data_IF_076229594009
#
_entry.id   IF_076229594009
#
_cell.length_a   1.000
_cell.length_b   1.000
_cell.length_c   1.000
_cell.angle_alpha   90.00
_cell.angle_beta   90.00
_cell.angle_gamma   90.00
#
_symmetry.space_group_name_H-M   'P 1'
#
loop_
_entity.id
_entity.type
_entity.pdbx_description
1 polymer ?
#
# COMPACT_ATOMS: atom_id res chain seq x y z
N UNK A 1 -1.62 18.47 1.51
CA UNK A 1 -1.67 17.02 1.65
C UNK A 1 -2.55 17.00 0.16
N UNK A 2 -2.15 15.85 -0.46
CA UNK A 2 -2.73 15.14 -2.08
C UNK A 2 -2.72 13.36 -1.57
N UNK A 3 -3.13 12.95 -0.77
CA UNK A 3 -3.06 11.92 -0.70
C UNK A 3 -4.43 10.81 -1.12
N UNK A 4 -4.15 9.84 -2.01
CA UNK A 4 -5.09 9.20 -2.49
C UNK A 4 -5.52 8.09 -1.72
N UNK A 5 -6.40 7.70 -0.92
CA UNK A 5 -6.53 6.50 -0.33
C UNK A 5 -7.43 4.77 -1.17
N UNK A 6 -6.58 4.43 -1.17
CA UNK A 6 -6.26 2.89 -2.58
C UNK A 6 -6.98 1.83 -1.73
N UNK A 7 -7.05 1.35 -0.56
CA UNK A 7 -7.07 0.09 0.05
C UNK A 7 -7.00 0.40 1.94
N UNK A 8 -8.23 -0.27 2.48
CA UNK A 8 -8.28 0.11 4.12
C UNK A 8 -7.87 -1.68 4.08
N UNK A 9 -6.38 -1.91 4.74
CA UNK A 9 -6.37 -3.43 4.72
C UNK A 9 -6.89 -3.86 6.41
N UNK A 10 -7.15 -4.99 7.05
CA UNK A 10 -7.95 -4.96 7.75
C UNK A 10 -7.24 -6.65 7.97
N UNK A 11 -6.12 -6.81 8.87
CA UNK A 11 -5.39 -8.12 9.63
C UNK A 11 -5.87 -8.40 10.87
N UNK A 12 -5.58 -9.42 11.00
CA UNK A 12 -5.93 -9.88 12.83
C UNK A 12 -5.64 -9.26 13.85
N UNK A 13 -4.48 -8.38 13.58
CA UNK A 13 -3.78 -7.63 14.24
C UNK A 13 -3.91 -6.18 14.90
N UNK A 14 -5.15 -5.47 13.24
CA UNK A 14 -4.97 -4.27 13.06
C UNK A 14 -5.45 -3.47 11.72
N UNK A 15 -5.77 -2.23 11.79
CA UNK A 15 -6.59 -1.36 10.46
C UNK A 15 -5.04 -0.71 10.21
N UNK A 16 -4.77 -0.94 9.08
CA UNK A 16 -3.67 -0.27 8.20
C UNK A 16 -4.35 0.56 6.72
N UNK A 17 -4.22 1.43 6.71
CA UNK A 17 -4.87 2.26 5.13
C UNK A 17 -3.54 2.89 4.34
N UNK A 18 -3.83 2.49 3.09
CA UNK A 18 -2.91 2.76 2.16
C UNK A 18 -3.24 3.87 1.17
N UNK A 19 -2.10 5.11 1.04
CA UNK A 19 -2.47 5.81 -0.01
C UNK A 19 -1.36 6.00 -1.19
N UNK A 20 -2.06 6.60 -2.18
CA UNK A 20 -0.79 7.32 -2.95
C UNK A 20 -0.62 8.66 -2.81
N UNK A 21 0.67 8.98 -2.84
CA UNK A 21 1.07 10.02 -2.05
C UNK A 21 1.51 11.32 -3.10
N UNK A 22 0.40 12.05 -3.90
CA UNK A 22 0.93 13.10 -5.32
C UNK A 22 1.88 14.76 -4.46
N UNK A 23 1.92 14.81 -3.64
CA UNK A 23 2.33 16.01 -2.88
C UNK A 23 3.43 15.55 -1.71
N UNK A 24 4.63 14.69 -1.85
CA UNK A 24 5.53 13.96 -1.09
C UNK A 24 6.53 15.66 -0.53
N UNK A 25 7.13 15.24 0.70
CA UNK A 25 8.48 16.49 0.68
C UNK A 25 9.16 16.46 -0.22
N UNK A 26 10.24 17.22 -0.12
CA UNK A 26 11.82 16.97 -0.70
C UNK A 26 12.68 16.14 -0.84
N UNK A 27 12.18 14.46 -0.06
CA UNK A 27 12.58 13.61 0.58
C UNK A 27 12.11 12.44 -0.49
N UNK A 28 10.84 12.26 -0.99
CA UNK A 28 9.81 11.74 -1.27
C UNK A 28 9.86 12.07 -2.91
N UNK A 29 9.64 10.78 -3.11
CA UNK A 29 8.88 10.41 -4.55
C UNK A 29 7.44 10.82 -4.90
N UNK A 30 7.01 11.56 -5.80
CA UNK A 30 6.03 11.70 -6.08
C UNK A 30 5.11 10.66 -7.12
N UNK A 31 3.74 10.11 -6.26
CA UNK A 31 3.28 8.68 -6.63
C UNK A 31 3.87 7.56 -5.37
N UNK A 32 4.84 7.70 -4.50
CA UNK A 32 5.06 6.95 -3.18
C UNK A 32 4.15 5.98 -2.78
N UNK A 33 4.13 5.21 -2.17
CA UNK A 33 3.04 4.27 -1.34
C UNK A 33 3.32 4.73 0.11
N UNK A 34 2.27 5.13 0.75
CA UNK A 34 2.03 5.34 2.14
C UNK A 34 1.56 4.14 3.09
N UNK A 35 1.96 3.86 3.98
CA UNK A 35 0.83 2.95 4.88
C UNK A 35 0.77 4.17 6.27
N UNK A 36 -0.49 3.98 6.59
CA UNK A 36 -0.63 4.70 8.30
C UNK A 36 -1.21 3.44 8.64
N UNK A 37 -0.81 2.92 9.68
CA UNK A 37 -0.97 2.22 10.86
C UNK A 37 -1.64 2.88 11.97
N UNK A 38 -2.92 2.77 12.43
CA UNK A 38 -3.38 3.17 13.30
C UNK A 38 -3.33 2.90 15.04
N UNK A 39 -2.69 1.81 15.23
CA UNK A 39 -2.11 1.36 16.74
C UNK A 39 -0.73 0.76 16.62
N UNK A 40 0.22 1.89 16.95
CA UNK A 40 0.53 2.80 17.49
C UNK A 40 0.49 3.84 15.90
N UNK A 41 -0.23 4.95 15.75
CA UNK A 41 -0.02 6.22 14.68
C UNK A 41 1.10 5.91 14.02
N UNK A 42 1.59 5.72 13.21
CA UNK A 42 2.69 5.75 12.35
C UNK A 42 2.55 5.68 10.80
N UNK A 43 3.05 6.63 10.24
CA UNK A 43 3.12 6.55 8.60
C UNK A 43 4.48 6.27 7.92
N UNK A 44 4.62 5.22 7.34
CA UNK A 44 5.75 4.64 6.09
C UNK A 44 5.22 4.95 5.01
N UNK A 45 6.57 5.15 4.42
CA UNK A 45 6.73 5.01 2.84
C UNK A 45 7.14 3.34 2.72
N UNK A 46 6.34 3.09 1.70
CA UNK A 46 6.56 1.43 1.62
C UNK A 46 7.00 0.78 0.21
N UNK A 47 7.07 1.76 -0.73
CA UNK A 47 7.64 2.12 -2.17
C UNK A 47 7.52 3.50 -2.98
N UNK A 48 8.30 3.49 -3.73
CA UNK A 48 8.27 4.74 -4.18
C UNK A 48 7.29 5.05 -5.59
N UNK A 49 6.73 3.74 -6.10
CA UNK A 49 5.61 4.30 -7.09
C UNK A 49 4.51 2.57 -7.00
N UNK A 50 3.70 3.03 -7.52
CA UNK A 50 2.47 1.83 -7.25
C UNK A 50 2.67 0.52 -7.42
N UNK A 51 3.48 0.50 -8.93
CA UNK A 51 4.14 -0.27 -10.08
C UNK A 51 5.38 -1.40 -9.03
N UNK A 52 6.54 -0.28 -8.31
CA UNK A 52 6.81 -1.26 -7.58
C UNK A 52 6.47 -1.98 -6.35
N UNK A 53 5.44 -1.11 -5.63
CA UNK A 53 4.37 -2.06 -4.99
C UNK A 53 3.71 -3.34 -5.27
N UNK A 54 2.76 -3.26 -6.40
CA UNK A 54 2.61 -4.17 -7.30
C UNK A 54 3.56 -5.40 -7.20
N UNK A 55 4.54 -5.09 -7.62
CA UNK A 55 5.70 -5.84 -8.09
C UNK A 55 6.39 -6.95 -6.72
N UNK A 56 6.26 -5.88 -5.15
CA UNK A 56 6.57 -6.76 -4.22
C UNK A 56 5.48 -7.99 -3.68
N UNK A 57 4.35 -7.67 -3.99
CA UNK A 57 3.12 -8.29 -4.05
C UNK A 57 3.21 -9.76 -4.90
N UNK A 58 3.55 -9.33 -6.33
CA UNK A 58 3.87 -10.80 -7.33
C UNK A 58 4.88 -11.31 -6.82
N UNK A 59 6.03 -10.67 -6.28
CA UNK A 59 7.02 -11.68 -5.63
C UNK A 59 7.24 -12.42 -4.09
N UNK A 60 5.91 -11.80 -3.70
CA UNK A 60 5.43 -12.58 -2.04
C UNK A 60 4.42 -14.07 -2.50
N UNK A 61 4.35 -13.77 -4.23
CA UNK A 61 3.46 -15.45 -4.22
C UNK A 61 2.23 -15.11 -3.74
N UNK A 62 1.66 -14.30 -3.88
CA UNK A 62 -0.05 -13.72 -3.94
C UNK A 62 -0.44 -14.54 -4.96
N UNK A 63 -1.61 -15.12 -4.70
CA UNK A 63 -2.47 -16.47 -5.63
C UNK A 63 -2.94 -15.08 -6.83
N UNK A 64 -3.02 -14.80 -7.88
CA UNK A 64 -3.72 -14.20 -8.61
C UNK A 64 -5.19 -14.82 -8.83
N UNK A 65 -5.99 -14.41 -8.80
CA UNK A 65 -7.10 -15.10 -8.97
C UNK A 65 -7.56 -15.58 -10.36
N UNK A 66 -7.64 -17.06 -10.40
CA UNK A 66 -7.80 -17.48 -11.27
C UNK A 66 -9.54 -17.86 -11.62
N UNK A 67 -10.12 -18.50 -12.67
CA UNK A 67 -11.40 -19.21 -12.57
C UNK A 67 -11.18 -20.81 -11.49
N UNK A 68 -9.97 -21.25 -11.82
CA UNK A 68 -9.62 -22.20 -10.66
C UNK A 68 -9.45 -21.99 -9.13
N UNK A 69 -9.42 -20.71 -9.07
CA UNK A 69 -9.82 -20.77 -7.50
C UNK A 69 -11.12 -19.41 -6.93
N UNK A 70 -11.65 -19.17 -8.18
CA UNK A 70 -13.34 -19.11 -7.63
C UNK A 70 -14.36 -20.18 -7.49
N UNK A 71 -13.26 -21.41 -7.54
CA UNK A 71 -14.93 -22.37 -7.23
C UNK A 71 -14.92 -22.88 -5.61
#
# INVERSE_FOLDING_TARGET
MKWLHFSDCMNNAGTSQLFIDFSPSEKGVKGQIVRFLHDPDKIEVIADSFDEYLEKFMEYGLDFISEDTIC
#
